data_IF_850693774950
#
_entry.id   IF_850693774950
#
_cell.length_a   1.000
_cell.length_b   1.000
_cell.length_c   1.000
_cell.angle_alpha   90.00
_cell.angle_beta   90.00
_cell.angle_gamma   90.00
#
_symmetry.space_group_name_H-M   'P 1'
#
loop_
_entity.id
_entity.type
_entity.pdbx_description
1 polymer ?
#
# COMPACT_ATOMS: atom_id res chain seq x y z
N UNK A 1 23.13 22.92 -4.52
CA UNK A 1 22.30 21.88 -3.47
C UNK A 1 21.02 21.52 -3.80
N UNK A 2 21.27 20.08 -4.03
CA UNK A 2 20.09 18.97 -4.50
C UNK A 2 19.50 19.02 -3.65
N UNK A 3 18.23 19.45 -3.16
CA UNK A 3 17.65 18.66 -1.88
C UNK A 3 17.15 17.49 -1.79
N UNK A 4 17.41 16.49 -1.61
CA UNK A 4 17.08 15.20 -1.32
C UNK A 4 15.74 14.98 -0.58
N UNK A 5 14.31 14.09 -0.93
CA UNK A 5 13.26 14.26 -1.23
C UNK A 5 13.13 12.48 -0.88
N UNK A 6 11.48 12.25 0.21
CA UNK A 6 11.34 11.38 0.12
C UNK A 6 10.21 11.16 -0.86
N UNK A 7 10.15 10.33 -2.00
CA UNK A 7 9.42 9.89 -2.58
C UNK A 7 8.49 9.00 -2.98
N UNK A 8 6.98 8.66 -2.79
CA UNK A 8 6.01 7.73 -2.57
C UNK A 8 5.84 7.68 -3.69
N UNK A 9 5.85 6.23 -4.25
CA UNK A 9 5.09 5.56 -5.91
C UNK A 9 4.48 4.53 -5.79
N UNK A 10 2.92 4.95 -6.66
CA UNK A 10 1.97 3.57 -6.33
C UNK A 10 1.73 2.63 -7.67
N UNK A 11 1.54 1.76 -7.77
CA UNK A 11 2.38 1.03 -8.95
C UNK A 11 2.80 0.65 -9.36
N UNK A 12 4.05 0.87 -8.71
CA UNK A 12 5.59 1.04 -9.30
C UNK A 12 6.30 -0.97 -10.09
N UNK A 13 5.02 -1.53 -9.98
CA UNK A 13 5.81 -2.83 -10.73
C UNK A 13 6.04 -3.18 -12.26
N UNK A 14 5.32 -1.83 -12.70
CA UNK A 14 5.50 -2.66 -14.42
C UNK A 14 5.53 -0.92 -15.02
N UNK A 15 6.31 -1.17 -16.02
CA UNK A 15 5.65 0.17 -17.27
C UNK A 15 6.49 1.66 -16.62
N UNK A 16 5.51 2.53 -17.27
CA UNK A 16 6.11 4.15 -16.51
C UNK A 16 6.61 4.68 -15.16
N UNK A 17 5.69 3.61 -14.65
CA UNK A 17 5.40 3.78 -13.02
C UNK A 17 6.91 3.20 -12.52
N UNK A 18 7.58 1.85 -12.81
CA UNK A 18 8.78 1.74 -12.65
C UNK A 18 9.83 2.66 -13.21
N UNK A 19 9.92 2.96 -14.01
CA UNK A 19 10.85 4.02 -14.44
C UNK A 19 10.98 5.23 -13.76
N UNK A 20 10.08 6.09 -13.12
CA UNK A 20 9.70 6.59 -12.83
C UNK A 20 10.46 5.94 -11.46
N UNK A 21 9.76 4.89 -10.09
CA UNK A 21 11.10 4.82 -9.39
C UNK A 21 12.90 4.88 -9.75
N UNK A 22 13.33 4.27 -10.93
CA UNK A 22 14.72 4.59 -11.12
C UNK A 22 14.92 5.57 -11.74
N UNK A 23 13.96 6.80 -12.40
CA UNK A 23 14.49 7.90 -12.53
C UNK A 23 14.78 9.19 -10.90
N UNK A 24 13.83 8.54 -10.44
CA UNK A 24 14.22 9.49 -8.62
C UNK A 24 15.25 8.79 -8.27
N UNK A 25 15.46 7.64 -8.25
CA UNK A 25 16.60 7.10 -7.21
C UNK A 25 17.98 7.44 -7.76
N UNK A 26 18.09 7.89 -9.48
CA UNK A 26 19.68 8.41 -10.38
C UNK A 26 19.35 9.53 -9.79
N UNK A 27 18.57 10.78 -9.52
CA UNK A 27 18.57 11.78 -8.64
C UNK A 27 19.00 12.51 -7.53
N UNK A 28 18.87 10.94 -7.14
CA UNK A 28 19.60 11.18 -5.18
C UNK A 28 17.88 11.04 -4.18
N UNK A 29 17.18 11.09 -5.01
CA UNK A 29 15.76 10.81 -4.22
C UNK A 29 15.33 9.43 -3.46
N UNK A 30 15.25 9.70 -2.18
CA UNK A 30 14.23 8.38 -1.27
C UNK A 30 13.46 8.13 -1.89
N UNK A 31 13.38 6.45 -2.46
CA UNK A 31 11.85 6.04 -3.07
C UNK A 31 11.26 5.08 -2.38
N UNK A 32 10.02 5.10 -2.03
CA UNK A 32 9.33 3.89 -1.42
C UNK A 32 8.24 3.77 -2.30
N UNK A 33 8.56 2.75 -2.69
CA UNK A 33 7.76 1.96 -4.11
C UNK A 33 6.76 0.65 -3.68
N UNK A 34 5.44 0.49 -4.02
CA UNK A 34 4.17 0.40 -3.54
C UNK A 34 3.63 -0.29 -4.89
N UNK A 35 3.28 -1.76 -4.96
CA UNK A 35 2.33 -2.42 -6.12
C UNK A 35 1.51 -3.77 -5.82
N UNK A 36 0.42 -4.10 -6.40
CA UNK A 36 -0.45 -4.93 -6.15
C UNK A 36 0.29 -6.25 -6.27
N UNK A 37 1.12 -6.07 -7.07
CA UNK A 37 1.58 -7.24 -8.06
C UNK A 37 3.23 -7.81 -7.88
N UNK A 38 3.96 -6.46 -6.78
CA UNK A 38 5.23 -6.73 -6.74
C UNK A 38 5.01 -7.47 -5.00
N UNK A 39 6.08 -7.95 -4.68
CA UNK A 39 6.85 -7.65 -2.85
C UNK A 39 7.59 -6.31 -3.15
N UNK A 40 7.37 -5.73 -2.57
CA UNK A 40 7.96 -4.46 -2.43
C UNK A 40 9.18 -4.38 -2.34
N UNK A 41 10.36 -3.69 -3.43
CA UNK A 41 11.39 -3.27 -2.82
C UNK A 41 11.25 -2.23 -2.12
N UNK A 42 10.85 -2.53 -0.81
CA UNK A 42 11.26 -1.18 -0.12
C UNK A 42 12.82 -1.09 0.40
N UNK A 43 13.39 -0.40 -0.98
CA UNK A 43 14.86 0.05 -0.28
C UNK A 43 14.43 1.20 -0.14
N UNK A 44 14.09 1.39 1.40
CA UNK A 44 13.68 2.08 2.27
C UNK A 44 15.79 2.89 2.40
N UNK A 45 16.42 4.18 2.37
CA UNK A 45 17.37 4.48 2.81
C UNK A 45 17.91 4.73 3.93
N UNK A 46 18.68 4.34 4.45
CA UNK A 46 19.64 4.13 5.73
C UNK A 46 18.69 5.39 6.50
N UNK A 47 18.15 5.10 7.74
CA UNK A 47 17.10 5.55 8.81
C UNK A 47 15.83 6.05 8.72
N UNK A 48 15.32 5.76 7.68
CA UNK A 48 13.94 5.71 7.42
C UNK A 48 13.16 4.08 7.16
N UNK A 49 12.07 4.34 8.15
CA UNK A 49 11.21 3.05 8.05
C UNK A 49 10.13 3.44 6.92
N UNK A 50 9.90 2.11 6.05
CA UNK A 50 8.72 2.71 4.81
C UNK A 50 7.86 1.33 4.64
N UNK A 51 7.00 1.23 5.11
CA UNK A 51 5.70 0.25 5.05
C UNK A 51 4.38 0.30 3.96
N UNK A 52 3.92 -0.54 3.48
CA UNK A 52 2.60 0.08 3.21
C UNK A 52 1.11 -0.50 3.00
N UNK A 53 0.59 -0.07 3.25
CA UNK A 53 -1.14 -0.76 3.57
C UNK A 53 -2.10 -0.65 2.45
N UNK A 54 -2.28 -2.13 1.53
CA UNK A 54 -2.62 -2.72 0.30
C UNK A 54 -4.26 -2.95 0.32
N UNK A 55 -5.49 -1.46 1.01
CA UNK A 55 -6.94 -2.37 1.14
C UNK A 55 -7.67 -3.34 -0.09
N UNK A 56 -8.07 -3.78 0.41
CA UNK A 56 -9.30 -4.25 -0.27
C UNK A 56 -10.42 -3.31 -0.51
N UNK A 57 -11.99 -3.83 -0.35
CA UNK A 57 -12.96 -3.30 -1.33
C UNK A 57 -13.51 -1.77 0.39
N UNK A 58 -13.00 -0.98 0.49
CA UNK A 58 -13.46 -0.40 1.89
C UNK A 58 -14.55 0.54 1.87
N UNK A 59 -15.24 0.73 2.79
CA UNK A 59 -16.99 1.35 2.24
C UNK A 59 -16.28 2.94 2.80
N UNK A 60 -16.93 3.85 1.11
CA UNK A 60 -16.85 4.62 0.76
C UNK A 60 -17.51 5.11 -0.25
N UNK A 61 -18.14 6.78 0.11
CA UNK A 61 -19.19 7.13 -1.16
C UNK A 61 -18.93 7.31 -2.43
N UNK A 62 -17.83 6.31 -3.23
CA UNK A 62 -17.25 5.92 -4.29
C UNK A 62 -18.37 4.68 -4.64
N UNK A 63 -18.67 4.27 -3.46
CA UNK A 63 -19.63 2.87 -4.08
C UNK A 63 -20.95 3.13 -3.63
N UNK A 64 -21.95 2.85 -5.03
CA UNK A 64 -23.04 3.35 -5.01
C UNK A 64 -23.94 2.04 -3.90
N UNK A 65 -25.31 2.47 -3.02
CA UNK A 65 -25.74 1.41 -2.10
C UNK A 65 -25.98 -0.22 -3.29
N UNK A 66 -26.62 -0.17 -3.96
CA UNK A 66 -26.75 -1.24 -4.54
C UNK A 66 -25.78 -2.03 -4.64
N UNK A 67 -24.29 -1.83 -4.91
CA UNK A 67 -23.22 -2.74 -5.00
C UNK A 67 -22.78 -2.95 -3.52
N UNK A 68 -23.21 -2.79 -2.53
CA UNK A 68 -22.83 -2.86 -1.43
C UNK A 68 -22.40 -4.63 -1.40
N UNK A 69 -23.90 -5.12 -0.92
CA UNK A 69 -23.66 -6.76 -1.16
C UNK A 69 -22.79 -7.20 -1.85
N UNK A 70 -22.73 -7.16 -2.58
CA UNK A 70 -21.61 -7.95 -3.35
C UNK A 70 -20.46 -7.37 -3.48
N UNK A 71 -20.19 -6.47 -3.20
CA UNK A 71 -18.80 -5.89 -3.03
C UNK A 71 -18.28 -6.71 -1.61
N UNK A 72 -19.25 -6.98 -0.46
CA UNK A 72 -18.89 -7.21 1.12
C UNK A 72 -18.59 -9.12 0.26
N UNK A 73 -19.57 -9.52 -0.54
CA UNK A 73 -19.14 -10.80 -0.98
C UNK A 73 -17.71 -11.11 -1.16
N UNK A 74 -17.05 -9.91 -1.87
CA UNK A 74 -15.63 -10.19 -2.56
C UNK A 74 -14.71 -10.37 -1.57
N UNK A 75 -14.69 -10.47 -0.23
CA UNK A 75 -13.84 -10.71 1.07
C UNK A 75 -14.48 -11.90 1.83
N UNK A 76 -13.43 -12.97 1.78
CA UNK A 76 -13.51 -13.72 2.90
C UNK A 76 -14.34 -14.03 4.22
N UNK A 77 -14.17 -12.55 4.29
CA UNK A 77 -14.41 -11.83 6.43
C UNK A 77 -15.61 -12.10 5.97
N UNK A 78 -16.58 -11.67 4.36
CA UNK A 78 -18.20 -11.63 4.13
C UNK A 78 -18.39 -10.26 4.07
N UNK A 79 -17.81 -9.00 4.59
CA UNK A 79 -17.87 -7.61 4.29
C UNK A 79 -17.06 -6.59 4.36
N UNK A 80 -17.51 -5.67 3.64
CA UNK A 80 -16.63 -4.64 3.14
C UNK A 80 -15.65 -4.16 4.30
N UNK A 81 -14.56 -3.37 4.27
CA UNK A 81 -13.32 -2.37 4.84
C UNK A 81 -14.33 -1.54 5.48
N UNK A 82 -13.96 -1.11 6.84
CA UNK A 82 -14.21 0.26 7.19
C UNK A 82 -12.93 1.16 7.06
N UNK A 83 -13.03 2.72 7.10
CA UNK A 83 -11.83 3.31 7.64
C UNK A 83 -11.12 2.86 8.55
N UNK A 84 -11.93 2.30 9.76
CA UNK A 84 -11.23 2.25 10.81
C UNK A 84 -9.61 1.20 10.89
N UNK A 85 -10.34 -0.38 9.83
CA UNK A 85 -9.39 -1.19 9.47
C UNK A 85 -8.32 -0.67 9.02
N UNK A 86 -8.44 0.30 8.12
CA UNK A 86 -6.81 0.99 7.64
C UNK A 86 -6.68 1.64 8.84
N UNK A 87 -6.68 2.41 9.78
CA UNK A 87 -6.22 3.20 10.39
C UNK A 87 -5.90 2.57 11.30
N UNK A 88 -6.13 1.53 11.81
CA UNK A 88 -5.66 0.09 12.76
C UNK A 88 -4.34 -0.51 12.32
N UNK A 89 -3.99 -0.37 10.97
CA UNK A 89 -2.92 -1.04 10.16
C UNK A 89 -2.08 -0.26 10.04
N UNK A 90 -1.98 1.35 9.82
CA UNK A 90 -1.28 2.33 9.89
C UNK A 90 -0.84 2.50 11.71
N UNK A 91 -1.54 2.28 12.26
CA UNK A 91 -1.29 1.92 13.94
C UNK A 91 -0.54 1.20 14.03
N UNK A 92 -0.62 -0.41 13.55
CA UNK A 92 0.58 -1.39 13.79
C UNK A 92 2.02 -0.99 12.86
N UNK A 93 2.09 -0.36 11.88
CA UNK A 93 3.08 -0.13 11.41
C UNK A 93 4.24 0.75 11.80
N UNK A 94 3.08 1.99 12.99
CA UNK A 94 4.01 2.35 13.73
C UNK A 94 4.47 1.90 14.58
N UNK A 95 3.81 1.23 15.37
CA UNK A 95 3.97 0.05 16.86
C UNK A 95 5.04 -0.90 16.57
N UNK A 96 5.51 -0.65 14.95
CA UNK A 96 6.19 -1.82 15.33
C UNK A 96 7.62 -1.14 14.63
N UNK A 97 8.53 -0.98 15.33
CA UNK A 97 9.68 0.04 14.95
C UNK A 97 10.93 -0.79 13.70
N UNK A 98 10.88 -2.38 14.24
CA UNK A 98 11.60 -3.31 13.04
C UNK A 98 10.82 -3.33 12.01
N UNK A 99 9.74 -3.32 11.54
CA UNK A 99 9.26 -3.54 10.15
C UNK A 99 9.67 -2.29 9.60
N UNK A 100 9.90 -2.85 8.60
CA UNK A 100 10.27 -1.92 7.21
C UNK A 100 9.78 -3.11 6.03
N UNK A 101 9.28 -2.30 4.57
CA UNK A 101 9.49 -2.82 3.79
C UNK A 101 8.55 -3.53 3.64
N UNK A 102 7.13 -4.23 4.44
CA UNK A 102 5.98 -4.86 4.51
C UNK A 102 4.77 -4.23 3.87
N UNK A 103 3.74 -4.73 3.22
CA UNK A 103 2.72 -4.52 2.50
C UNK A 103 1.77 -5.16 3.37
N UNK A 104 1.07 -5.05 4.00
CA UNK A 104 -0.36 -5.16 5.45
C UNK A 104 -1.39 -5.15 4.12
N UNK A 105 -1.70 -5.95 3.57
CA UNK A 105 -3.19 -6.53 3.21
C UNK A 105 -4.43 -6.00 3.94
N UNK A 106 -4.82 -5.54 3.70
CA UNK A 106 -6.24 -5.11 5.00
C UNK A 106 -7.33 -5.48 3.68
N UNK A 107 -7.30 -5.94 3.51
CA UNK A 107 -8.64 -6.60 2.59
C UNK A 107 -9.71 -7.91 2.78
N UNK A 108 -9.19 -8.48 4.04
CA UNK A 108 -10.50 -9.33 4.34
C UNK A 108 -10.09 -10.72 3.98
N UNK A 109 -8.86 -10.81 3.32
CA UNK A 109 -8.38 -12.10 2.91
C UNK A 109 -9.19 -12.19 1.29
N UNK A 110 -9.40 -11.02 0.72
CA UNK A 110 -9.41 -10.98 -0.43
C UNK A 110 -8.32 -11.62 -1.35
N UNK A 111 -6.76 -10.92 -1.42
CA UNK A 111 -5.44 -11.71 -1.99
C UNK A 111 -5.45 -12.77 -1.66
N UNK A 112 -5.72 -13.52 -0.38
CA UNK A 112 -5.03 -14.83 -0.10
C UNK A 112 -6.08 -15.93 -0.37
N UNK A 113 -7.13 -15.74 -1.09
CA UNK A 113 -8.75 -16.95 -1.21
C UNK A 113 -8.79 -17.01 -2.50
N UNK A 114 -8.08 -16.90 -3.23
CA UNK A 114 -8.10 -17.29 -5.13
C UNK A 114 -7.90 -19.13 -4.58
#
# INVERSE_FOLDING_TARGET
MSTSRVVIVTGASQGVVAETVKAFRAQGHRVVATARSIAPAVEADAGIRANAVSPGIIKSPMHPAKSLAMLAGMHPVGRMGEMSDIVNAILYHDSAPFVTGEILHVDGGQSAGQ
#
